data_IF_219397934635
#
_entry.id   IF_219397934635
#
_cell.length_a   1.000
_cell.length_b   1.000
_cell.length_c   1.000
_cell.angle_alpha   90.00
_cell.angle_beta   90.00
_cell.angle_gamma   90.00
#
_symmetry.space_group_name_H-M   'P 1'
#
loop_
_entity.id
_entity.type
_entity.pdbx_description
1 polymer ?
#
# COMPACT_ATOMS: atom_id res chain seq x y z
N UNK A 1 11.00 22.80 8.81
CA UNK A 1 8.87 22.28 8.11
C UNK A 1 9.39 21.19 7.38
N UNK A 2 10.46 21.20 5.99
CA UNK A 2 10.37 19.91 4.97
C UNK A 2 10.88 18.61 5.54
N UNK A 3 11.77 18.85 6.60
CA UNK A 3 11.74 17.53 7.27
C UNK A 3 11.02 16.39 7.76
N UNK A 4 10.24 17.04 8.73
CA UNK A 4 9.01 16.56 9.15
C UNK A 4 8.04 16.33 8.06
N UNK A 5 7.40 16.73 7.30
CA UNK A 5 6.56 16.53 6.07
C UNK A 5 6.94 15.33 5.17
N UNK A 6 8.50 15.40 5.19
CA UNK A 6 9.28 14.22 4.58
C UNK A 6 8.78 12.51 5.06
N UNK A 7 9.37 13.00 6.71
CA UNK A 7 8.83 11.92 7.48
C UNK A 7 7.05 11.26 7.40
N UNK A 8 6.40 12.11 7.72
CA UNK A 8 4.93 11.94 7.97
C UNK A 8 4.45 11.60 6.33
N UNK A 9 4.80 12.30 5.40
CA UNK A 9 4.74 11.34 4.29
C UNK A 9 4.83 10.01 4.12
N UNK A 10 6.07 9.45 4.65
CA UNK A 10 6.84 8.32 4.52
C UNK A 10 5.66 7.36 4.83
N UNK A 11 5.84 7.85 6.62
CA UNK A 11 5.33 6.93 7.34
C UNK A 11 3.82 6.82 7.22
N UNK A 12 2.86 8.22 6.39
CA UNK A 12 1.43 7.77 6.21
C UNK A 12 1.63 6.68 4.87
N UNK A 13 2.13 7.23 3.86
CA UNK A 13 2.07 6.08 2.85
C UNK A 13 2.44 4.47 2.72
N UNK A 14 3.80 4.99 4.08
CA UNK A 14 4.23 3.73 4.10
C UNK A 14 3.56 2.39 4.75
N UNK A 15 2.80 3.09 6.08
CA UNK A 15 2.04 2.34 6.71
C UNK A 15 0.23 2.27 5.80
N UNK A 16 -0.30 2.83 5.19
CA UNK A 16 -0.93 2.85 4.51
C UNK A 16 -1.15 1.99 3.74
N UNK A 17 -0.38 1.44 3.10
CA UNK A 17 0.12 0.74 1.71
C UNK A 17 0.81 -0.57 2.40
N UNK A 18 1.55 -0.92 3.77
CA UNK A 18 1.55 -2.19 4.36
C UNK A 18 0.19 -2.50 4.75
N UNK A 19 -0.51 -1.32 5.15
CA UNK A 19 -1.94 -2.01 5.87
C UNK A 19 -2.60 -2.43 4.58
N UNK A 20 -2.54 -2.28 3.11
CA UNK A 20 -3.34 -2.82 2.23
C UNK A 20 -2.79 -4.29 1.71
N UNK A 21 -1.36 -3.93 1.67
CA UNK A 21 -0.85 -5.70 1.54
C UNK A 21 -1.12 -6.70 2.85
N UNK A 22 -1.29 -6.28 3.53
CA UNK A 22 -1.82 -7.24 4.64
C UNK A 22 -3.14 -7.59 4.59
N UNK A 23 -4.01 -6.48 4.34
CA UNK A 23 -5.51 -6.83 3.99
C UNK A 23 -5.57 -7.50 2.68
N UNK A 24 -4.74 -7.34 1.60
CA UNK A 24 -5.28 -8.22 0.65
C UNK A 24 -4.74 -9.53 0.47
N UNK A 25 -3.61 -9.81 1.74
CA UNK A 25 -3.36 -11.29 1.97
C UNK A 25 -4.26 -12.27 2.13
N UNK A 26 -4.91 -11.13 3.56
CA UNK A 26 -6.35 -11.59 4.22
C UNK A 26 -7.09 -12.36 3.25
N UNK A 27 -7.38 -11.17 2.21
CA UNK A 27 -8.74 -11.02 1.32
C UNK A 27 -8.35 -12.45 0.11
N UNK A 28 -7.48 -12.39 -0.22
CA UNK A 28 -6.37 -13.91 -0.70
C UNK A 28 -6.96 -15.28 -0.02
N UNK A 29 -6.39 -14.93 1.21
CA UNK A 29 -6.69 -16.21 2.10
C UNK A 29 -8.37 -16.87 2.67
N UNK A 30 -8.94 -15.17 2.52
CA UNK A 30 -10.73 -15.66 2.66
C UNK A 30 -11.17 -16.00 1.16
N UNK A 31 -10.62 -15.97 0.04
CA UNK A 31 -11.24 -15.86 -1.31
C UNK A 31 -10.87 -17.62 -0.99
N UNK A 32 -10.25 -18.84 -0.42
CA UNK A 32 -9.75 -19.97 -0.43
C UNK A 32 -11.31 -21.01 -0.66
N UNK A 33 -11.86 -20.44 0.87
CA UNK A 33 -13.19 -20.91 1.20
C UNK A 33 -14.10 -20.64 0.59
N UNK A 34 -14.23 -19.04 0.53
CA UNK A 34 -15.59 -18.29 -0.18
C UNK A 34 -15.96 -19.00 -1.13
N UNK A 35 -17.38 -19.26 -1.21
CA UNK A 35 -18.18 -19.98 -2.47
C UNK A 35 -19.19 -18.72 -2.93
N UNK A 36 -19.51 -18.66 -4.45
CA UNK A 36 -20.25 -17.65 -4.82
C UNK A 36 -19.89 -16.32 -4.94
N UNK A 37 -20.45 -15.07 -4.95
CA UNK A 37 -20.56 -13.68 -5.53
C UNK A 37 -19.29 -13.82 -4.27
N UNK A 38 -19.09 -14.03 -3.01
CA UNK A 38 -18.50 -13.20 -2.25
C UNK A 38 -16.90 -13.56 -2.40
N UNK A 39 -16.75 -14.72 -3.30
CA UNK A 39 -15.19 -15.46 -3.56
C UNK A 39 -14.83 -14.11 -4.54
N UNK A 40 -15.51 -13.53 -5.47
CA UNK A 40 -14.82 -12.71 -6.46
C UNK A 40 -14.92 -11.82 -6.40
N UNK A 41 -15.29 -11.25 -4.97
CA UNK A 41 -14.91 -9.65 -4.02
C UNK A 41 -13.64 -9.88 -3.44
N UNK A 42 -13.49 -10.90 -3.20
CA UNK A 42 -12.34 -11.38 -1.92
C UNK A 42 -10.65 -11.42 -2.99
N UNK A 43 -11.17 -12.11 -4.21
CA UNK A 43 -10.26 -12.06 -5.17
C UNK A 43 -10.12 -10.66 -5.56
N UNK A 44 -10.79 -9.76 -6.49
CA UNK A 44 -10.71 -8.78 -6.60
C UNK A 44 -9.98 -8.08 -5.94
N UNK A 45 -10.15 -7.66 -4.75
CA UNK A 45 -9.64 -7.28 -3.33
C UNK A 45 -8.50 -7.19 -3.27
N UNK A 46 -8.15 -8.55 -3.64
CA UNK A 46 -6.11 -9.37 -3.47
C UNK A 46 -5.71 -8.97 -4.24
N UNK A 47 -5.78 -9.00 -5.91
CA UNK A 47 -5.92 -8.67 -7.02
C UNK A 47 -5.23 -6.69 -7.03
N UNK A 48 -6.60 -6.43 -6.72
CA UNK A 48 -6.24 -4.54 -6.97
C UNK A 48 -5.75 -4.24 -5.48
N UNK A 49 -5.56 -4.68 -4.24
CA UNK A 49 -4.64 -4.14 -2.97
C UNK A 49 -3.63 -4.59 -3.09
N UNK A 50 -3.28 -5.65 -3.70
CA UNK A 50 -1.64 -6.13 -3.44
C UNK A 50 -0.94 -4.78 -4.31
N UNK A 51 -0.95 -4.76 -5.41
CA UNK A 51 -0.26 -3.67 -5.99
C UNK A 51 -0.62 -1.88 -5.69
N UNK A 52 -1.95 -1.86 -5.35
CA UNK A 52 -2.25 -0.70 -4.58
C UNK A 52 -1.21 -0.34 -3.26
N UNK A 53 -0.94 -1.27 -2.90
CA UNK A 53 -0.45 -1.00 -1.35
C UNK A 53 1.41 -0.84 -1.55
N UNK A 54 1.97 -1.92 -2.65
CA UNK A 54 3.36 -1.51 -3.24
C UNK A 54 3.17 -0.18 -3.87
N UNK A 55 2.44 0.32 -4.62
CA UNK A 55 2.37 1.66 -5.37
C UNK A 55 2.45 2.66 -4.10
N UNK A 56 1.45 2.84 -2.82
CA UNK A 56 1.79 3.50 -2.00
C UNK A 56 2.94 3.55 -1.32
N UNK A 57 3.48 2.19 -0.75
CA UNK A 57 5.11 2.39 -0.25
C UNK A 57 5.78 3.07 -1.06
N UNK A 58 5.63 2.85 -2.29
CA UNK A 58 6.64 3.31 -3.46
C UNK A 58 6.56 4.86 -3.28
N UNK A 59 5.28 5.41 -3.72
CA UNK A 59 5.37 6.58 -3.29
C UNK A 59 5.72 7.70 -2.08
N UNK A 60 5.60 7.05 -0.85
CA UNK A 60 6.41 7.08 0.52
C UNK A 60 7.93 7.04 0.31
N UNK A 61 8.23 6.06 -0.74
CA UNK A 61 9.90 5.87 -0.53
C UNK A 61 10.31 7.41 -1.62
N UNK A 62 9.55 7.43 -2.58
CA UNK A 62 9.47 8.60 -3.32
C UNK A 62 10.18 9.83 -3.11
N UNK A 63 9.29 10.20 -2.17
CA UNK A 63 9.06 11.36 -1.53
C UNK A 63 10.11 11.60 -0.47
N UNK A 64 10.11 10.74 -0.27
CA UNK A 64 11.31 10.41 1.00
C UNK A 64 12.76 10.98 0.49
N UNK A 65 13.05 9.86 -0.54
CA UNK A 65 13.97 10.45 -1.74
C UNK A 65 14.27 11.61 -2.84
N UNK A 66 13.25 12.04 -3.63
CA UNK A 66 13.26 12.80 -4.34
C UNK A 66 13.42 14.18 -3.71
N UNK A 67 12.80 14.79 -2.48
CA UNK A 67 12.98 15.79 -1.72
C UNK A 67 14.45 15.77 -1.36
N UNK A 68 15.56 14.92 -1.34
CA UNK A 68 17.07 14.91 -0.66
C UNK A 68 17.93 15.09 -2.02
N UNK A 69 17.25 15.12 -3.37
CA UNK A 69 18.49 15.40 -4.64
C UNK A 69 18.24 17.20 -4.64
N UNK A 70 17.15 17.71 -4.20
CA UNK A 70 16.69 18.99 -4.33
C UNK A 70 17.64 19.75 -3.78
N UNK A 71 18.77 19.59 -3.30
CA UNK A 71 20.00 20.25 -2.33
C UNK A 71 21.46 20.58 -3.04
N UNK A 72 21.34 20.15 -4.76
CA UNK A 72 22.25 20.73 -5.54
C UNK A 72 22.35 21.83 -6.08
#
# INVERSE_FOLDING_TARGET
MLHIVRWVLLLGFGIWGAYMVMWSYESASFSVPAEGPVKAVYEARAMLGFPLGIALISIGALFFLGLRSTKH
#
